data_IF_782393756298
#
_entry.id   IF_782393756298
#
_cell.length_a   1.000
_cell.length_b   1.000
_cell.length_c   1.000
_cell.angle_alpha   90.00
_cell.angle_beta   90.00
_cell.angle_gamma   90.00
#
_symmetry.space_group_name_H-M   'P 1'
#
loop_
_entity.id
_entity.type
_entity.pdbx_description
1 polymer ?
#
# COMPACT_ATOMS: atom_id res chain seq x y z
N UNK A 1 -12.28 17.78 19.59
CA UNK A 1 -11.43 18.74 19.77
C UNK A 1 -12.22 19.75 18.91
N UNK A 2 -11.44 20.69 19.27
CA UNK A 2 -11.98 21.64 19.10
C UNK A 2 -11.88 22.38 17.90
N UNK A 3 -12.52 22.66 17.27
CA UNK A 3 -12.27 23.82 16.38
C UNK A 3 -12.65 25.20 16.69
N UNK A 4 -13.04 25.31 17.63
CA UNK A 4 -13.59 26.42 18.87
C UNK A 4 -11.68 26.82 19.29
N UNK A 5 -11.16 26.53 19.01
CA UNK A 5 -9.99 27.35 18.86
C UNK A 5 -9.09 28.64 18.10
N UNK A 6 -10.00 29.00 17.56
CA UNK A 6 -9.69 29.88 16.86
C UNK A 6 -9.00 31.11 17.18
N UNK A 7 -7.99 31.47 16.33
CA UNK A 7 -7.25 32.47 16.32
C UNK A 7 -5.94 31.98 15.96
N UNK A 8 -4.73 32.79 16.24
CA UNK A 8 -3.41 32.36 15.90
C UNK A 8 -3.30 30.67 16.47
N UNK A 9 -2.71 30.03 15.22
CA UNK A 9 -2.42 28.64 15.48
C UNK A 9 -3.88 27.74 15.51
N UNK A 10 -4.84 28.15 15.13
CA UNK A 10 -5.77 27.38 15.28
C UNK A 10 -6.12 26.37 14.10
N UNK A 11 -6.26 25.43 13.81
CA UNK A 11 -7.42 24.65 13.16
C UNK A 11 -8.03 23.82 13.08
N UNK A 12 -9.01 23.62 11.31
CA UNK A 12 -10.16 23.03 11.71
C UNK A 12 -9.90 21.75 11.20
N UNK A 13 -9.87 20.63 11.76
CA UNK A 13 -9.83 19.28 11.95
C UNK A 13 -11.29 18.37 11.72
N UNK A 14 -12.12 18.84 12.30
CA UNK A 14 -12.93 18.38 12.37
C UNK A 14 -13.76 17.44 11.04
N UNK A 15 -13.93 16.53 11.42
CA UNK A 15 -14.42 15.78 10.03
C UNK A 15 -13.57 15.70 9.30
N UNK A 16 -12.50 15.90 9.46
CA UNK A 16 -11.47 15.27 8.35
C UNK A 16 -10.85 13.86 8.67
N UNK A 17 -10.82 13.13 7.91
CA UNK A 17 -9.55 12.26 8.10
C UNK A 17 -8.41 12.12 8.75
N UNK A 18 -8.02 11.63 9.65
CA UNK A 18 -6.94 11.21 10.68
C UNK A 18 -6.35 10.50 9.90
N UNK A 19 -5.42 10.97 8.80
CA UNK A 19 -4.62 10.31 7.80
C UNK A 19 -3.57 9.56 8.39
N UNK A 20 -2.85 10.13 9.46
CA UNK A 20 -1.80 9.63 10.34
C UNK A 20 -1.52 8.63 11.03
N UNK A 21 -2.88 8.25 11.52
CA UNK A 21 -2.88 7.00 12.38
C UNK A 21 -2.45 5.91 11.26
N UNK A 22 -2.59 5.72 9.82
CA UNK A 22 -2.11 4.65 8.92
C UNK A 22 -0.61 4.55 9.20
N UNK A 23 0.08 5.86 9.46
CA UNK A 23 1.57 5.33 9.97
C UNK A 23 1.93 5.36 10.96
N UNK A 24 1.26 5.58 12.33
CA UNK A 24 1.30 5.66 13.42
C UNK A 24 0.73 4.42 13.72
N UNK A 25 -0.16 3.59 13.37
CA UNK A 25 -0.53 2.36 13.79
C UNK A 25 -0.11 1.41 13.36
N UNK A 26 0.50 1.31 11.83
CA UNK A 26 1.07 0.37 10.90
C UNK A 26 2.23 0.21 10.52
N UNK A 27 3.16 1.16 10.79
CA UNK A 27 4.36 0.76 10.24
C UNK A 27 5.16 -0.25 9.62
N UNK A 28 4.77 -1.74 10.24
CA UNK A 28 5.08 -2.61 9.58
C UNK A 28 4.55 -3.34 8.47
N UNK A 29 3.15 -2.67 8.64
CA UNK A 29 2.58 -3.42 7.25
C UNK A 29 2.99 -2.29 6.41
N UNK A 30 3.57 -1.33 6.35
CA UNK A 30 3.71 0.13 5.06
C UNK A 30 5.16 -0.21 5.28
N UNK A 31 5.97 -0.44 5.51
CA UNK A 31 7.09 -1.02 5.57
C UNK A 31 6.73 -2.31 4.44
N UNK A 32 6.40 -3.47 4.79
CA UNK A 32 6.54 -4.60 3.80
C UNK A 32 5.88 -3.99 2.45
N UNK A 33 4.53 -3.04 2.49
CA UNK A 33 4.48 -2.50 1.44
C UNK A 33 5.69 -2.19 0.47
N UNK A 34 6.21 -1.34 1.17
CA UNK A 34 7.61 -0.19 0.58
C UNK A 34 8.06 -1.45 0.24
N UNK A 35 8.74 -2.74 0.71
CA UNK A 35 9.53 -3.99 0.46
C UNK A 35 9.17 -4.14 -1.24
N UNK A 36 7.46 -4.55 -1.50
CA UNK A 36 7.29 -4.76 -2.82
C UNK A 36 7.77 -3.25 -3.66
N UNK A 37 7.27 -2.64 -3.50
CA UNK A 37 7.18 -1.07 -4.23
C UNK A 37 8.87 -0.99 -4.84
N UNK A 38 9.64 -1.26 -3.48
CA UNK A 38 11.10 -1.14 -4.19
C UNK A 38 11.49 -2.21 -5.34
N UNK A 39 11.05 -3.70 -4.86
CA UNK A 39 11.39 -4.58 -5.82
C UNK A 39 10.77 -4.34 -6.94
N UNK A 40 9.69 -3.10 -7.36
CA UNK A 40 8.80 -3.31 -8.60
C UNK A 40 9.93 -2.13 -9.29
N UNK A 41 10.19 -0.89 -8.53
CA UNK A 41 11.28 -0.10 -9.21
C UNK A 41 12.24 -0.54 -9.75
N UNK A 42 12.93 -1.45 -8.94
CA UNK A 42 13.97 -2.20 -9.75
C UNK A 42 13.95 -2.69 -10.93
N UNK A 43 12.90 -3.65 -10.46
CA UNK A 43 12.77 -4.86 -11.22
C UNK A 43 11.69 -3.87 -13.24
N UNK A 44 11.17 -2.44 -12.73
CA UNK A 44 10.55 -2.14 -13.96
C UNK A 44 11.70 -0.74 -14.41
N UNK A 45 10.52 0.24 -13.61
CA UNK A 45 11.03 1.95 -13.01
C UNK A 45 10.10 2.38 -11.87
N UNK A 46 10.57 2.92 -11.04
CA UNK A 46 10.10 4.02 -10.46
C UNK A 46 8.66 4.49 -10.67
N UNK A 47 7.15 4.16 -10.26
CA UNK A 47 6.03 4.58 -10.85
C UNK A 47 5.73 4.10 -12.37
N UNK A 48 6.63 2.98 -12.93
CA UNK A 48 5.95 2.54 -14.26
C UNK A 48 4.40 1.96 -13.81
N UNK A 49 4.02 1.92 -12.64
CA UNK A 49 2.65 1.07 -12.69
C UNK A 49 1.50 1.57 -13.73
N UNK A 50 1.20 2.88 -13.48
CA UNK A 50 0.97 4.12 -14.43
C UNK A 50 1.21 3.83 -15.52
N UNK A 51 2.11 3.41 -16.46
CA UNK A 51 1.51 3.30 -17.72
C UNK A 51 1.16 1.39 -17.93
N UNK A 52 1.05 0.59 -17.06
CA UNK A 52 0.69 -0.50 -17.46
C UNK A 52 -0.90 -0.28 -18.13
N UNK A 53 -1.11 -0.92 -19.21
CA UNK A 53 -1.88 -1.05 -19.82
C UNK A 53 -3.18 -2.23 -19.13
N UNK A 54 -4.36 -1.61 -19.25
CA UNK A 54 -5.27 -2.47 -18.59
C UNK A 54 -5.22 -2.45 -16.92
N UNK A 55 -4.24 -1.58 -16.56
CA UNK A 55 -3.73 -1.71 -14.83
C UNK A 55 -4.83 -1.75 -14.11
N UNK A 56 -5.83 -1.32 -14.30
CA UNK A 56 -7.11 -2.09 -12.52
C UNK A 56 -7.19 -3.19 -12.82
N UNK A 57 -7.68 -4.17 -14.39
CA UNK A 57 -7.68 -5.29 -14.62
C UNK A 57 -6.58 -6.21 -13.99
N UNK A 58 -5.30 -6.04 -14.59
CA UNK A 58 -4.16 -6.76 -14.47
C UNK A 58 -3.43 -6.84 -13.15
N UNK A 59 -3.67 -5.82 -12.27
CA UNK A 59 -3.35 -5.60 -10.64
C UNK A 59 -4.48 -6.11 -9.92
N UNK A 60 -5.58 -6.16 -10.09
CA UNK A 60 -6.96 -6.73 -9.34
C UNK A 60 -6.57 -8.52 -9.51
N UNK A 61 -5.84 -8.65 -11.01
CA UNK A 61 -5.90 -10.36 -11.21
C UNK A 61 -4.48 -10.80 -10.02
N UNK A 62 -3.62 -9.66 -10.68
CA UNK A 62 -2.37 -9.83 -9.61
C UNK A 62 -2.75 -10.45 -7.69
N UNK A 63 -3.70 -9.10 -7.96
CA UNK A 63 -4.21 -9.04 -6.07
C UNK A 63 -4.73 -10.61 -5.53
N UNK A 64 -4.83 -11.50 -6.98
CA UNK A 64 -5.97 -12.71 -6.52
C UNK A 64 -5.38 -13.68 -6.55
N UNK A 65 -4.11 -13.65 -7.12
CA UNK A 65 -3.18 -14.36 -7.36
C UNK A 65 -2.37 -14.82 -6.34
N UNK A 66 -1.70 -14.01 -5.58
CA UNK A 66 -1.06 -13.54 -4.35
C UNK A 66 -1.83 -14.21 -3.33
N UNK A 67 -3.20 -13.60 -3.39
CA UNK A 67 -4.25 -14.21 -2.55
C UNK A 67 -4.58 -15.69 -2.26
N UNK A 68 -4.42 -16.42 -3.74
CA UNK A 68 -4.58 -17.64 -3.83
C UNK A 68 -3.22 -18.75 -3.35
N UNK A 69 -2.12 -17.68 -4.11
CA UNK A 69 -0.73 -18.80 -3.72
C UNK A 69 -0.52 -18.49 -2.26
N UNK A 70 -0.92 -17.46 -1.36
CA UNK A 70 -0.99 -17.48 -0.11
C UNK A 70 -1.15 -18.73 0.79
N UNK A 71 -2.33 -19.55 -0.01
CA UNK A 71 -3.26 -20.25 0.47
C UNK A 71 -1.95 -21.62 0.72
N UNK A 72 -1.05 -22.03 -0.09
CA UNK A 72 -0.18 -23.11 -0.09
C UNK A 72 1.17 -22.46 0.38
N UNK A 73 1.76 -21.47 -0.18
CA UNK A 73 2.55 -21.03 -0.24
C UNK A 73 3.09 -19.17 0.10
N UNK A 74 3.48 -19.12 1.47
CA UNK A 74 3.20 -17.49 1.96
C UNK A 74 4.73 -16.70 1.02
N UNK A 75 5.42 -17.46 0.94
CA UNK A 75 6.63 -16.69 -0.11
C UNK A 75 6.90 -16.92 -1.43
N UNK A 76 6.31 -15.22 -1.85
CA UNK A 76 6.45 -15.59 -3.59
C UNK A 76 8.23 -15.75 -3.68
N UNK A 77 8.20 -16.99 -4.57
CA UNK A 77 9.59 -17.72 -4.88
C UNK A 77 10.58 -16.48 -5.82
N UNK A 78 9.78 -15.56 -6.49
CA UNK A 78 10.71 -14.83 -7.55
C UNK A 78 11.48 -13.45 -6.58
N UNK A 79 10.10 -13.56 -5.60
CA UNK A 79 11.00 -11.74 -4.86
C UNK A 79 11.33 -11.82 -3.00
N UNK A 80 11.02 -13.54 -3.19
CA UNK A 80 11.43 -13.61 -1.28
C UNK A 80 10.52 -12.93 -0.56
N UNK A 81 9.58 -12.17 -0.97
CA UNK A 81 8.60 -11.68 -0.03
C UNK A 81 7.44 -12.50 0.02
N UNK A 82 6.26 -12.07 1.17
CA UNK A 82 5.20 -12.82 1.42
C UNK A 82 4.07 -12.27 0.18
N UNK A 83 3.12 -13.45 -0.09
CA UNK A 83 2.18 -13.55 -1.10
C UNK A 83 1.12 -12.09 -0.55
N UNK A 84 0.93 -12.29 0.78
CA UNK A 84 0.37 -11.06 1.55
C UNK A 84 0.51 -10.29 1.10
N UNK A 85 2.40 -9.70 1.18
CA UNK A 85 2.66 -7.97 0.84
C UNK A 85 2.57 -7.43 -0.33
N UNK A 86 2.52 -8.61 -1.64
CA UNK A 86 2.27 -7.83 -2.63
C UNK A 86 0.62 -8.32 -3.32
N UNK A 87 -0.31 -9.06 -2.42
CA UNK A 87 -1.86 -8.38 -2.35
C UNK A 87 -2.06 -7.16 -1.70
N UNK A 88 -1.34 -6.68 -0.60
CA UNK A 88 -1.70 -5.31 -0.25
C UNK A 88 -1.36 -4.44 -0.96
N UNK A 89 0.08 -4.63 -2.01
CA UNK A 89 0.67 -3.48 -2.73
C UNK A 89 -0.92 -3.47 -3.67
N UNK A 90 -0.97 -4.29 -4.74
CA UNK A 90 -1.81 -4.44 -5.52
C UNK A 90 -3.32 -4.09 -5.61
N UNK A 91 -3.31 -3.58 -4.04
CA UNK A 91 -4.82 -2.73 -3.32
C UNK A 91 -4.91 -1.46 -3.45
N UNK A 92 -3.63 -1.07 -3.11
CA UNK A 92 -3.18 0.45 -3.25
C UNK A 92 -2.93 0.62 -5.09
#
# INVERSE_FOLDING_TARGET
MSDDLRGKGAKYDSGKLLAGIVIEDFPRALTAIAAVATMGAEKYSRSSWQDVPEAMTRYADAMVRHLLAHQTEPVDEESGLLHFEHFAWNVL
#
